data_IF_293359870036
#
_entry.id   IF_293359870036
#
_cell.length_a   1.000
_cell.length_b   1.000
_cell.length_c   1.000
_cell.angle_alpha   90.00
_cell.angle_beta   90.00
_cell.angle_gamma   90.00
#
_symmetry.space_group_name_H-M   'P 1'
#
loop_
_entity.id
_entity.type
_entity.pdbx_description
1 polymer ?
#
# COMPACT_ATOMS: atom_id res chain seq x y z
N UNK A 1 47.95 47.90 18.17
CA UNK A 1 49.13 46.94 17.72
C UNK A 1 50.18 46.46 18.69
N UNK A 2 50.15 45.03 18.40
CA UNK A 2 51.13 44.33 19.42
C UNK A 2 51.67 44.33 20.34
N UNK A 3 51.38 42.93 21.32
CA UNK A 3 52.58 41.96 21.09
C UNK A 3 52.19 41.01 22.02
N UNK A 4 52.44 39.32 21.06
CA UNK A 4 52.04 38.15 21.92
C UNK A 4 53.00 37.77 23.13
N UNK A 5 52.57 36.91 24.05
CA UNK A 5 53.29 35.35 24.49
C UNK A 5 52.93 34.90 25.72
N UNK A 6 52.80 33.66 26.16
CA UNK A 6 53.01 32.14 25.19
C UNK A 6 52.62 31.31 26.63
N UNK A 7 52.33 30.00 26.11
CA UNK A 7 51.75 28.91 26.73
C UNK A 7 52.42 28.50 28.17
N UNK A 8 51.54 27.63 28.85
CA UNK A 8 51.95 26.96 29.70
C UNK A 8 51.07 25.50 29.95
N UNK A 9 51.12 24.20 30.10
CA UNK A 9 50.39 22.92 30.26
C UNK A 9 50.21 23.00 31.76
N UNK A 10 49.09 22.40 32.32
CA UNK A 10 48.92 21.75 33.72
C UNK A 10 47.74 21.35 33.61
N UNK A 11 47.73 19.46 33.29
CA UNK A 11 46.22 19.37 34.17
C UNK A 11 45.77 19.20 35.63
N UNK A 12 44.66 19.27 35.95
CA UNK A 12 44.19 18.66 37.12
C UNK A 12 42.98 17.73 36.54
N UNK A 13 42.36 16.69 36.89
CA UNK A 13 41.30 16.09 36.74
C UNK A 13 40.40 16.30 37.44
N UNK A 14 39.23 16.22 37.37
CA UNK A 14 37.35 16.50 38.57
C UNK A 14 36.51 15.83 37.91
N UNK A 15 37.20 14.29 38.39
CA UNK A 15 35.78 12.94 38.23
C UNK A 15 34.40 13.57 38.48
N UNK A 16 33.65 14.31 37.64
CA UNK A 16 32.20 14.05 37.67
C UNK A 16 31.76 12.99 37.31
N UNK A 17 30.71 12.29 37.99
CA UNK A 17 30.36 11.07 37.75
C UNK A 17 29.07 11.40 37.10
N UNK A 18 29.41 10.69 36.11
CA UNK A 18 28.23 11.34 34.44
C UNK A 18 27.10 10.19 34.97
N UNK A 19 25.91 10.37 35.54
CA UNK A 19 24.74 9.49 35.97
C UNK A 19 24.50 9.09 34.24
N UNK A 20 25.00 7.89 33.74
CA UNK A 20 24.49 7.74 32.62
C UNK A 20 23.11 7.08 32.48
N UNK A 21 21.78 7.97 31.90
CA UNK A 21 20.76 7.74 31.65
C UNK A 21 21.15 6.47 30.56
N UNK A 22 21.21 5.08 30.09
CA UNK A 22 20.79 4.52 29.66
C UNK A 22 19.46 4.97 29.12
N UNK A 23 19.36 5.34 27.80
CA UNK A 23 17.92 5.28 27.27
C UNK A 23 18.25 4.17 26.18
N UNK A 24 17.58 3.30 26.75
CA UNK A 24 17.67 1.98 25.83
C UNK A 24 16.44 2.48 24.55
N UNK A 25 17.27 2.50 23.53
CA UNK A 25 16.82 2.86 22.74
C UNK A 25 15.75 1.17 21.93
N UNK A 26 14.58 1.36 22.42
CA UNK A 26 14.08 0.41 22.27
C UNK A 26 14.14 0.08 20.20
N UNK A 27 15.02 -0.82 19.94
CA UNK A 27 15.12 -1.31 18.38
C UNK A 27 13.54 -1.58 17.65
N UNK A 28 13.02 -0.23 17.51
CA UNK A 28 11.72 -0.20 16.40
C UNK A 28 12.30 -1.51 15.29
N UNK A 29 11.85 -2.69 15.65
CA UNK A 29 11.90 -3.58 14.95
C UNK A 29 10.80 -3.20 13.30
N UNK A 30 11.57 -2.75 12.37
CA UNK A 30 10.64 -2.19 11.22
C UNK A 30 10.07 -2.98 11.15
N UNK A 31 8.62 -3.61 11.09
CA UNK A 31 7.65 -4.27 10.43
C UNK A 31 8.28 -4.60 8.38
N UNK A 32 8.16 -5.99 8.66
CA UNK A 32 7.80 -6.04 7.12
C UNK A 32 7.36 -5.34 6.36
N UNK A 33 7.94 -4.95 4.90
CA UNK A 33 7.14 -4.34 4.29
C UNK A 33 5.83 -4.43 3.57
N UNK A 34 5.12 -4.19 3.58
CA UNK A 34 3.81 -4.51 2.88
C UNK A 34 4.22 -5.17 1.23
N UNK A 35 3.44 -6.88 1.23
CA UNK A 35 4.07 -6.81 -0.30
C UNK A 35 3.01 -6.19 -1.50
N UNK A 36 4.10 -5.83 -2.32
CA UNK A 36 3.64 -4.30 -3.07
C UNK A 36 3.57 -5.19 -4.38
N UNK A 37 2.21 -5.44 -4.83
CA UNK A 37 2.01 -5.84 -6.32
C UNK A 37 0.93 -5.13 -7.45
N UNK A 38 1.14 -5.40 -8.69
CA UNK A 38 0.46 -4.83 -9.34
C UNK A 38 -1.36 -5.29 -9.28
N UNK A 39 -1.84 -4.52 -9.66
CA UNK A 39 -3.08 -4.57 -9.94
C UNK A 39 -4.05 -6.02 -10.96
N UNK A 40 -4.93 -6.74 -10.35
CA UNK A 40 -4.88 -8.36 -10.63
C UNK A 40 -3.90 -9.07 -10.14
N UNK A 41 -2.96 -9.30 -9.81
CA UNK A 41 -2.04 -10.14 -8.95
C UNK A 41 -2.73 -10.71 -7.62
N UNK A 42 -2.42 -12.12 -7.76
CA UNK A 42 -3.20 -12.89 -6.43
C UNK A 42 -2.29 -12.04 -4.94
N UNK A 43 -2.35 -11.69 -3.72
CA UNK A 43 -1.72 -11.97 -2.62
C UNK A 43 -2.01 -13.09 -1.18
N UNK A 44 -1.39 -13.26 -0.84
CA UNK A 44 -1.82 -14.33 0.60
C UNK A 44 -1.67 -13.55 1.19
N UNK A 45 -2.77 -13.27 2.11
CA UNK A 45 -2.75 -12.78 4.21
C UNK A 45 -3.03 -14.29 4.74
N UNK A 46 -2.02 -14.58 5.62
CA UNK A 46 -1.68 -15.41 6.61
C UNK A 46 -1.98 -15.20 7.78
N UNK A 47 -3.05 -15.65 8.63
CA UNK A 47 -3.22 -14.95 9.62
C UNK A 47 -3.46 -16.48 10.40
N UNK A 48 -2.62 -16.72 12.12
CA UNK A 48 -2.31 -18.07 12.10
C UNK A 48 -2.65 -19.29 11.09
N UNK A 49 -3.80 -19.90 11.14
CA UNK A 49 -3.81 -21.67 10.77
C UNK A 49 -4.48 -20.97 9.17
N UNK A 50 -5.02 -19.90 9.39
CA UNK A 50 -5.83 -19.62 7.47
C UNK A 50 -5.13 -18.53 6.93
N UNK A 51 -5.27 -19.16 5.82
CA UNK A 51 -4.93 -18.99 4.89
C UNK A 51 -5.56 -17.89 3.53
N UNK A 52 -5.93 -17.14 3.11
CA UNK A 52 -7.08 -15.85 1.95
C UNK A 52 -6.06 -15.44 1.08
N UNK A 53 -5.98 -16.08 0.00
CA UNK A 53 -5.84 -15.24 -1.42
C UNK A 53 -6.70 -14.02 -1.42
N UNK A 54 -6.32 -13.09 -2.20
CA UNK A 54 -7.13 -11.72 -2.38
C UNK A 54 -6.14 -10.89 -3.63
N UNK A 55 -7.15 -10.92 -4.32
CA UNK A 55 -7.11 -10.18 -5.58
C UNK A 55 -7.75 -9.05 -5.72
N UNK A 56 -7.26 -7.68 -5.91
CA UNK A 56 -7.81 -6.80 -6.11
C UNK A 56 -7.25 -5.97 -7.71
N UNK A 57 -8.34 -5.59 -8.24
CA UNK A 57 -7.86 -4.97 -9.85
C UNK A 57 -9.23 -4.04 -10.40
N UNK A 58 -8.81 -3.24 -11.26
CA UNK A 58 -9.63 -2.60 -11.71
C UNK A 58 -10.15 -1.23 -11.13
N UNK A 59 -9.17 -0.82 -10.34
CA UNK A 59 -9.62 0.33 -9.82
C UNK A 59 -10.18 1.58 -10.16
N UNK A 60 -10.90 2.48 -10.53
CA UNK A 60 -11.55 3.38 -11.10
C UNK A 60 -12.90 4.27 -11.36
N UNK A 61 -12.99 5.44 -11.80
CA UNK A 61 -13.88 6.03 -10.98
C UNK A 61 -15.33 5.16 -11.00
N UNK A 62 -16.27 5.65 -10.65
CA UNK A 62 -17.70 4.85 -10.52
C UNK A 62 -18.58 5.97 -10.75
N UNK A 63 -19.65 5.61 -10.99
CA UNK A 63 -20.96 6.40 -11.24
C UNK A 63 -22.00 5.98 -10.74
N UNK A 64 -21.45 4.64 -9.72
CA UNK A 64 -23.00 4.41 -9.47
C UNK A 64 -23.54 4.88 -7.61
N UNK A 65 -24.75 4.89 -7.98
CA UNK A 65 -25.59 4.92 -6.40
C UNK A 65 -25.59 4.27 -5.37
N UNK A 66 -24.84 4.69 -4.51
CA UNK A 66 -25.01 3.65 -2.82
C UNK A 66 -26.42 4.53 -2.07
N UNK A 67 -27.48 4.03 -2.12
CA UNK A 67 -28.39 3.72 -1.18
C UNK A 67 -27.77 4.50 0.35
N UNK A 68 -28.28 5.70 0.88
CA UNK A 68 -27.89 6.24 1.82
C UNK A 68 -26.83 6.66 2.14
N UNK A 69 -25.94 6.95 0.95
CA UNK A 69 -24.70 7.53 0.80
C UNK A 69 -24.36 8.90 -0.07
N UNK A 70 -24.02 9.91 0.48
CA UNK A 70 -23.55 10.69 -0.32
C UNK A 70 -21.81 10.91 -0.92
N UNK A 71 -21.42 10.64 -1.94
CA UNK A 71 -19.68 11.06 -2.25
C UNK A 71 -19.94 12.58 -1.74
N UNK A 72 -18.68 12.38 -0.83
CA UNK A 72 -18.08 13.91 -0.73
C UNK A 72 -17.42 14.49 -1.86
N UNK A 73 -16.81 13.59 -2.61
CA UNK A 73 -15.78 13.77 -3.47
C UNK A 73 -15.94 12.94 -4.77
N UNK A 74 -15.08 11.88 -5.31
CA UNK A 74 -15.02 11.30 -6.52
C UNK A 74 -15.72 9.64 -5.71
N UNK A 75 -16.88 9.29 -6.31
CA UNK A 75 -16.63 7.91 -5.91
C UNK A 75 -15.77 6.82 -7.30
N UNK A 76 -14.92 6.15 -5.92
CA UNK A 76 -14.07 5.12 -6.40
C UNK A 76 -14.70 3.38 -6.44
N UNK A 77 -14.08 2.74 -7.42
CA UNK A 77 -14.62 1.29 -7.09
C UNK A 77 -13.48 0.34 -7.61
N UNK A 78 -13.37 -0.84 -6.73
CA UNK A 78 -12.21 -1.78 -7.46
C UNK A 78 -12.92 -3.33 -7.23
N UNK A 79 -12.72 -4.28 -8.18
CA UNK A 79 -13.06 -5.58 -8.35
C UNK A 79 -12.61 -6.22 -7.17
N UNK A 80 -12.72 -7.31 -6.19
CA UNK A 80 -12.14 -8.17 -5.35
C UNK A 80 -12.85 -9.05 -5.11
N UNK A 81 -11.41 -10.16 -5.20
CA UNK A 81 -12.10 -11.80 -5.07
C UNK A 81 -11.26 -12.14 -3.88
N UNK A 82 -11.75 -12.51 -2.36
CA UNK A 82 -11.61 -13.00 -1.53
C UNK A 82 -11.19 -14.54 -1.88
N UNK A 83 -10.26 -15.47 -1.51
CA UNK A 83 -10.43 -16.93 -1.74
C UNK A 83 -9.72 -18.09 -0.52
N UNK A 84 -10.99 -18.48 -0.22
CA UNK A 84 -10.02 -19.34 0.75
C UNK A 84 -9.60 -20.14 0.69
N UNK A 85 -7.64 -20.29 0.89
CA UNK A 85 -6.52 -21.15 0.65
C UNK A 85 -6.55 -22.51 1.77
N UNK A 86 -6.96 -21.83 2.54
CA UNK A 86 -6.57 -22.59 4.04
C UNK A 86 -7.10 -22.39 5.22
N UNK A 87 -8.46 -23.68 6.07
CA UNK A 87 -9.44 -22.68 6.64
C UNK A 87 -10.60 -22.37 6.36
N UNK A 88 -11.45 -21.87 7.54
CA UNK A 88 -12.67 -20.84 6.77
C UNK A 88 -12.44 -19.72 7.48
N UNK A 89 -12.59 -18.74 6.15
CA UNK A 89 -12.04 -17.01 6.57
C UNK A 89 -13.32 -16.71 6.53
N UNK A 90 -13.10 -15.09 6.99
CA UNK A 90 -14.22 -13.92 6.93
C UNK A 90 -13.28 -12.61 6.37
N UNK A 91 -14.10 -12.46 5.23
CA UNK A 91 -13.38 -11.37 4.32
C UNK A 91 -13.68 -9.98 5.03
N UNK A 92 -12.34 -9.64 5.90
CA UNK A 92 -12.31 -8.08 6.59
C UNK A 92 -12.64 -7.00 5.45
N UNK A 93 -13.69 -6.47 5.31
CA UNK A 93 -14.06 -5.58 4.01
C UNK A 93 -13.79 -4.20 4.22
N UNK A 94 -13.84 -3.81 5.83
CA UNK A 94 -13.26 -2.65 6.11
C UNK A 94 -11.63 -2.55 6.54
N UNK A 95 -11.06 -3.19 6.27
CA UNK A 95 -9.38 -3.31 6.02
C UNK A 95 -9.00 -2.74 4.79
N UNK A 96 -9.47 -3.07 3.86
CA UNK A 96 -9.09 -2.60 2.75
C UNK A 96 -9.17 -0.56 2.50
N UNK A 97 -8.03 0.13 2.42
CA UNK A 97 -7.97 1.11 2.09
C UNK A 97 -7.69 1.34 0.58
N UNK A 98 -8.18 2.68 -0.06
CA UNK A 98 -7.42 3.51 -1.17
C UNK A 98 -6.49 4.07 -1.05
N UNK A 99 -5.63 4.30 -1.77
CA UNK A 99 -4.18 5.28 -1.66
C UNK A 99 -4.10 6.04 -3.14
N UNK A 100 -4.13 7.38 -2.99
CA UNK A 100 -3.58 8.11 -3.22
C UNK A 100 -1.80 8.51 -3.19
N UNK A 101 -1.93 9.08 -4.85
CA UNK A 101 -0.04 9.05 -5.17
C UNK A 101 1.00 9.98 -3.46
N UNK A 102 0.28 10.70 -3.15
CA UNK A 102 0.08 11.36 -1.88
C UNK A 102 0.38 11.05 -0.35
N UNK A 103 0.41 9.60 -0.60
CA UNK A 103 -0.30 9.05 0.47
C UNK A 103 -1.45 9.20 1.47
N UNK A 104 -2.55 9.52 0.64
CA UNK A 104 -3.90 10.44 1.13
C UNK A 104 -4.83 8.36 1.11
N UNK A 105 -5.86 8.51 2.22
CA UNK A 105 -5.92 7.42 2.44
C UNK A 105 -7.91 7.75 2.42
N UNK A 106 -8.29 6.94 1.28
CA UNK A 106 -9.75 6.32 1.40
C UNK A 106 -10.25 5.10 1.80
N UNK A 107 -11.23 5.36 3.02
CA UNK A 107 -11.52 4.20 3.42
C UNK A 107 -12.83 3.68 2.63
N UNK A 108 -12.94 2.22 2.77
CA UNK A 108 -13.58 1.26 2.22
C UNK A 108 -15.31 2.22 2.78
N UNK A 109 -16.17 2.41 1.55
CA UNK A 109 -17.72 2.56 2.46
C UNK A 109 -18.51 1.28 2.89
N UNK A 110 -17.88 0.42 3.85
CA UNK A 110 -19.19 0.18 4.36
C UNK A 110 -20.15 0.10 4.66
N UNK A 111 -21.03 0.40 3.59
CA UNK A 111 -22.61 0.16 3.99
C UNK A 111 -23.21 -0.93 3.16
N UNK A 112 -24.11 -1.76 3.69
CA UNK A 112 -24.38 -2.93 3.68
C UNK A 112 -25.73 -2.97 2.39
N UNK A 113 -25.86 -1.97 1.88
CA UNK A 113 -26.53 -1.55 0.59
C UNK A 113 -25.66 -1.23 -0.94
N UNK A 114 -24.60 -0.84 -0.70
CA UNK A 114 -23.65 -0.73 -1.71
C UNK A 114 -23.61 -2.25 -2.95
N UNK A 115 -24.13 -1.46 -4.43
CA UNK A 115 -24.36 -2.30 -4.92
C UNK A 115 -23.29 -3.60 -5.19
N UNK A 116 -23.43 -4.90 -5.51
CA UNK A 116 -22.64 -5.95 -5.42
C UNK A 116 -21.23 -5.86 -4.87
N UNK A 117 -21.10 -5.39 -3.55
CA UNK A 117 -20.39 -5.24 -2.65
C UNK A 117 -19.77 -6.62 -2.08
N UNK A 118 -18.43 -7.07 -1.89
CA UNK A 118 -17.94 -8.12 -1.33
C UNK A 118 -18.80 -9.04 0.03
N UNK A 119 -19.20 -9.82 -0.12
CA UNK A 119 -20.11 -10.76 0.97
C UNK A 119 -18.95 -10.63 2.22
N UNK A 120 -18.97 -10.52 3.46
CA UNK A 120 -18.46 -10.88 4.59
C UNK A 120 -18.46 -11.79 5.05
N UNK A 121 -19.40 -12.34 4.25
CA UNK A 121 -20.17 -13.95 4.63
C UNK A 121 -18.71 -14.94 4.93
N UNK A 122 -18.85 -15.81 6.16
CA UNK A 122 -17.83 -16.88 5.91
C UNK A 122 -17.80 -17.67 4.58
N UNK A 123 -16.21 -17.83 4.22
CA UNK A 123 -15.41 -18.77 3.11
C UNK A 123 -15.27 -20.43 3.16
N UNK A 124 -15.79 -20.80 3.09
CA UNK A 124 -15.36 -22.32 3.35
C UNK A 124 -13.94 -22.42 2.51
N UNK A 125 -12.93 -23.38 3.01
CA UNK A 125 -11.98 -23.37 1.97
C UNK A 125 -11.88 -24.29 0.98
N UNK A 126 -11.16 -23.84 0.08
CA UNK A 126 -11.61 -24.03 -1.04
C UNK A 126 -12.35 -23.20 -2.06
N UNK A 127 -13.61 -22.38 -1.59
CA UNK A 127 -13.78 -21.57 -1.88
C UNK A 127 -13.51 -20.13 -2.29
N UNK A 128 -14.45 -19.39 -2.92
CA UNK A 128 -14.48 -17.86 -3.14
C UNK A 128 -15.33 -17.51 -3.25
N UNK A 129 -15.12 -15.67 -2.94
CA UNK A 129 -15.97 -14.63 -2.82
C UNK A 129 -15.73 -13.47 -3.35
N UNK A 130 -16.72 -12.72 -4.79
CA UNK A 130 -16.08 -11.94 -5.37
C UNK A 130 -16.76 -10.78 -4.97
N UNK A 131 -16.92 -9.76 -5.71
CA UNK A 131 -17.57 -8.40 -5.44
C UNK A 131 -16.86 -7.06 -5.51
N UNK A 132 -17.16 -5.92 -5.31
CA UNK A 132 -16.85 -4.45 -5.64
C UNK A 132 -16.84 -3.94 -3.91
N UNK A 133 -15.43 -3.11 -3.91
CA UNK A 133 -14.65 -2.41 -3.00
C UNK A 133 -15.21 -0.95 -3.58
N UNK A 134 -15.58 -0.38 -2.68
CA UNK A 134 -16.24 1.46 -3.20
C UNK A 134 -15.47 2.19 -2.06
N UNK A 135 -14.84 3.14 -2.90
CA UNK A 135 -14.31 4.52 -2.13
C UNK A 135 -14.97 5.89 -2.47
N UNK A 136 -14.84 6.85 -1.31
CA UNK A 136 -14.73 8.13 -1.90
C UNK A 136 -13.81 9.12 -1.73
N UNK A 137 -13.23 9.61 -2.48
CA UNK A 137 -11.55 9.96 -2.51
C UNK A 137 -12.20 11.73 -2.79
N UNK A 138 -11.61 12.06 -1.40
CA UNK A 138 -12.11 13.64 -1.30
C UNK A 138 -10.60 14.36 -1.72
N UNK A 139 -9.26 14.08 -2.29
CA UNK A 139 -8.08 14.60 -2.69
C UNK A 139 -7.97 13.88 -4.33
N UNK A 140 -6.57 13.62 -4.13
CA UNK A 140 -5.85 13.16 -5.23
C UNK A 140 -6.29 11.58 -5.65
N UNK A 141 -7.08 11.60 -7.14
CA UNK A 141 -7.23 10.07 -7.41
C UNK A 141 -6.18 8.70 -6.91
N UNK A 142 -6.76 8.22 -6.28
CA UNK A 142 -6.30 6.53 -5.66
C UNK A 142 -5.32 5.74 -6.73
N UNK A 143 -4.17 5.53 -6.30
CA UNK A 143 -3.89 4.72 -7.60
C UNK A 143 -3.40 3.37 -7.07
N UNK A 144 -3.64 2.97 -5.41
CA UNK A 144 -3.11 1.97 -4.97
C UNK A 144 -4.64 1.10 -3.91
N UNK A 145 -4.63 -0.03 -3.69
CA UNK A 145 -5.18 -0.40 -2.98
C UNK A 145 -4.65 -0.99 -1.79
N UNK A 146 -5.05 -0.80 -0.46
CA UNK A 146 -4.36 -1.50 0.38
C UNK A 146 -5.14 -2.56 1.72
N UNK A 147 -4.46 -3.61 1.57
CA UNK A 147 -4.77 -4.88 3.15
C UNK A 147 -4.73 -3.55 4.23
N UNK A 148 -5.05 -3.32 5.63
CA UNK A 148 -4.06 -2.94 6.24
C UNK A 148 -4.83 -3.65 7.81
N UNK A 149 -4.42 -3.91 8.92
CA UNK A 149 -4.98 -5.01 9.88
C UNK A 149 -5.61 -4.21 10.91
N UNK A 150 -5.47 -2.73 10.81
CA UNK A 150 -5.78 -1.75 11.82
C UNK A 150 -4.33 -1.52 12.82
N UNK A 151 -3.19 -2.20 12.27
CA UNK A 151 -1.84 -1.27 13.13
C UNK A 151 -0.86 -0.93 11.91
N UNK A 152 -0.81 -1.36 10.69
CA UNK A 152 -0.03 -1.86 9.58
C UNK A 152 -0.54 -2.34 8.29
N UNK A 153 0.12 -2.25 7.32
CA UNK A 153 -0.14 -2.42 5.87
C UNK A 153 0.36 -3.85 5.95
N UNK A 154 -0.38 -4.46 5.17
CA UNK A 154 -0.34 -6.16 5.07
C UNK A 154 -0.08 -6.39 3.22
N UNK A 155 -0.58 -5.48 2.52
CA UNK A 155 -1.12 -6.27 1.68
C UNK A 155 -1.16 -4.87 0.46
N UNK A 156 -1.01 -4.73 -0.98
CA UNK A 156 -0.64 -3.73 -1.73
C UNK A 156 -1.21 -3.65 -3.22
N UNK A 157 -1.89 -3.40 -3.48
CA UNK A 157 -2.28 -3.47 -5.04
C UNK A 157 -1.81 -2.21 -5.68
N UNK A 158 -1.00 -1.78 -6.54
CA UNK A 158 -0.92 -0.98 -6.86
C UNK A 158 -1.07 -0.70 -8.66
N UNK A 159 -0.81 0.48 -9.65
CA UNK A 159 -0.86 1.10 -10.73
C UNK A 159 0.72 1.14 -10.99
N UNK A 160 1.43 1.71 -9.43
CA UNK A 160 2.85 1.86 -9.68
C UNK A 160 3.77 0.84 -9.29
N UNK A 161 3.68 -0.27 -10.09
CA UNK A 161 4.42 -1.11 -9.09
C UNK A 161 6.31 -0.81 -9.92
N UNK A 162 6.80 -1.08 -8.10
CA UNK A 162 8.09 -0.19 -8.45
C UNK A 162 9.26 -1.23 -9.52
N UNK A 163 9.41 -1.13 -11.17
CA UNK A 163 9.69 -1.82 -11.87
C UNK A 163 9.43 -2.60 -12.79
N UNK A 164 7.56 -2.76 -12.48
CA UNK A 164 6.78 -2.63 -13.84
C UNK A 164 6.94 -1.91 -14.83
N UNK A 165 7.14 -2.30 -15.69
CA UNK A 165 7.37 -2.08 -17.69
C UNK A 165 5.91 -1.33 -17.77
N UNK A 166 5.34 -0.20 -17.34
CA UNK A 166 4.31 0.13 -18.32
C UNK A 166 4.03 0.18 -19.58
N UNK A 167 3.31 -1.04 -20.11
CA UNK A 167 2.85 -0.51 -21.79
C UNK A 167 3.31 0.27 -22.69
N UNK A 168 4.55 0.07 -23.08
CA UNK A 168 5.46 1.27 -24.11
C UNK A 168 4.29 1.11 -24.83
N UNK A 169 4.20 2.75 -24.64
CA UNK A 169 3.03 3.32 -26.33
C UNK A 169 4.04 2.56 -27.37
N UNK A 170 3.32 1.34 -28.03
CA UNK A 170 3.67 1.14 -29.40
C UNK A 170 4.71 2.33 -29.48
N UNK A 171 6.07 1.98 -29.88
CA UNK A 171 6.74 3.14 -30.83
C UNK A 171 6.57 3.08 -32.21
N UNK A 172 5.59 3.72 -32.47
CA UNK A 172 5.27 4.39 -33.99
C UNK A 172 6.39 5.13 -34.70
N UNK A 173 7.19 4.92 -35.09
CA UNK A 173 8.59 6.08 -35.88
C UNK A 173 7.24 7.27 -35.95
N UNK A 174 8.07 8.35 -35.79
CA UNK A 174 7.41 9.89 -36.85
C UNK A 174 7.90 9.42 -38.27
N UNK A 175 7.39 9.42 -39.28
CA UNK A 175 7.50 9.51 -40.59
C UNK A 175 9.06 10.35 -40.98
N UNK A 176 10.17 9.49 -41.19
CA UNK A 176 11.31 10.11 -41.65
C UNK A 176 13.00 9.79 -41.01
N UNK A 177 12.28 8.81 -40.22
CA UNK A 177 13.76 8.21 -39.39
C UNK A 177 14.04 7.22 -40.34
N UNK A 178 15.39 6.72 -40.75
CA UNK A 178 15.83 5.42 -40.98
C UNK A 178 16.24 4.06 -39.62
N UNK A 179 15.84 3.33 -39.74
CA UNK A 179 16.04 2.57 -39.04
C UNK A 179 17.29 2.19 -38.39
N UNK A 180 17.90 1.91 -37.31
CA UNK A 180 18.66 1.60 -36.25
C UNK A 180 19.40 0.50 -36.35
N UNK A 181 20.78 -0.13 -36.73
CA UNK A 181 21.35 -1.43 -37.01
C UNK A 181 21.04 -2.43 -36.02
N UNK A 182 20.88 -3.51 -36.31
CA UNK A 182 20.36 -4.63 -35.41
C UNK A 182 22.34 -4.68 -34.22
N UNK A 183 22.07 -5.45 -33.48
CA UNK A 183 23.20 -5.64 -32.39
C UNK A 183 23.59 -7.12 -33.73
N UNK A 184 25.28 -7.31 -33.29
CA UNK A 184 25.48 -8.36 -33.85
C UNK A 184 26.01 -9.58 -32.80
N UNK A 185 25.81 -10.53 -33.23
CA UNK A 185 26.22 -11.80 -31.85
C UNK A 185 27.63 -12.02 -31.31
#
# INVERSE_FOLDING_TARGET
MKVTKTAFKSAVAASGIAAAAVFTAGTAFAAPAPNIQGFGTSEELIDGGMITSYTVSNLQPSNVSIPGYTPKGTLYQADVTAKSVSGTVTPMVNDFIARGPNGQNYRVIDKVAAPGSLNPAPIPQGQESTGTLYFDATGAPPNGVVYNDGMRDILMWTSNVPGGTAPSPSATPPPGQPPAPAPQS
#
